data_IF_961814257657
#
_entry.id   IF_961814257657
#
_cell.length_a   1.000
_cell.length_b   1.000
_cell.length_c   1.000
_cell.angle_alpha   90.00
_cell.angle_beta   90.00
_cell.angle_gamma   90.00
#
_symmetry.space_group_name_H-M   'P 1'
#
loop_
_entity.id
_entity.type
_entity.pdbx_description
1 polymer ?
#
# COMPACT_ATOMS: atom_id res chain seq x y z
N UNK A 1 -1.67 -18.11 20.34
CA UNK A 1 -3.09 -16.92 19.87
C UNK A 1 -2.23 -15.84 19.22
N UNK A 2 -2.85 -15.14 18.22
CA UNK A 2 -2.32 -14.27 17.26
C UNK A 2 -2.80 -13.00 18.25
N UNK A 3 -1.37 -11.85 17.63
CA UNK A 3 -1.88 -10.90 18.90
C UNK A 3 -3.21 -10.23 18.40
N UNK A 4 -3.22 -8.74 19.31
CA UNK A 4 -4.54 -7.99 19.21
C UNK A 4 -3.92 -6.94 18.35
N UNK A 5 -4.92 -6.54 17.62
CA UNK A 5 -4.25 -5.15 16.16
C UNK A 5 -3.68 -4.08 17.11
N UNK A 6 -3.78 -3.74 18.44
CA UNK A 6 -3.06 -3.33 19.08
C UNK A 6 -1.88 -3.43 18.91
N UNK A 7 -1.50 -4.23 19.78
CA UNK A 7 -0.18 -5.47 20.02
C UNK A 7 0.30 -5.03 18.27
N UNK A 8 -0.20 -5.44 17.18
CA UNK A 8 0.38 -5.75 16.03
C UNK A 8 0.67 -4.40 15.22
N UNK A 9 -0.10 -2.84 15.64
CA UNK A 9 0.21 -2.02 15.29
C UNK A 9 1.03 -1.00 15.81
N UNK A 10 1.48 -1.32 17.09
CA UNK A 10 2.58 -1.15 18.04
C UNK A 10 3.47 -1.45 18.03
N UNK A 11 4.09 -2.97 16.85
CA UNK A 11 5.29 -3.19 16.63
C UNK A 11 5.60 -2.92 15.46
N UNK A 12 4.38 -2.71 14.03
CA UNK A 12 4.21 -2.07 12.87
C UNK A 12 5.08 -0.46 12.83
N UNK A 13 4.76 0.32 14.13
CA UNK A 13 5.65 2.17 14.16
C UNK A 13 6.63 1.71 14.09
N UNK A 14 7.60 0.97 14.55
CA UNK A 14 9.05 0.78 14.77
C UNK A 14 9.64 0.36 13.45
N UNK A 15 9.13 -0.29 12.64
CA UNK A 15 9.80 -0.78 11.13
C UNK A 15 9.76 0.75 10.24
N UNK A 16 10.39 1.24 9.82
CA UNK A 16 10.78 2.20 9.14
C UNK A 16 10.40 1.33 7.34
N UNK A 17 9.73 2.56 6.42
CA UNK A 17 9.22 2.15 5.01
C UNK A 17 9.81 2.53 4.25
N UNK A 18 10.18 3.18 3.36
CA UNK A 18 9.70 4.26 2.19
C UNK A 18 8.04 4.61 2.08
N UNK A 19 8.54 5.55 1.58
CA UNK A 19 6.64 6.32 1.50
C UNK A 19 6.76 6.66 0.21
N UNK A 20 5.49 6.01 -0.45
CA UNK A 20 5.37 6.40 -2.28
C UNK A 20 3.80 6.93 -2.15
N UNK A 21 3.68 7.33 -3.20
CA UNK A 21 2.57 8.11 -3.53
C UNK A 21 2.21 6.64 -4.84
N UNK A 22 0.93 6.11 -5.07
CA UNK A 22 0.05 5.45 -5.73
C UNK A 22 -0.43 6.45 -6.30
N UNK A 23 -0.32 6.26 -7.95
CA UNK A 23 -1.39 7.23 -8.44
C UNK A 23 -1.86 6.62 -9.68
N UNK A 24 -3.06 6.86 -9.94
CA UNK A 24 -4.07 6.23 -11.00
C UNK A 24 -4.60 7.18 -11.89
N UNK A 25 -5.43 6.93 -13.37
CA UNK A 25 -5.85 8.01 -13.64
C UNK A 25 -7.21 7.41 -14.71
N UNK A 26 -8.37 7.15 -14.16
CA UNK A 26 -9.40 5.89 -14.74
C UNK A 26 -10.75 6.99 -15.18
N UNK A 27 -10.96 7.28 -16.45
CA UNK A 27 -12.38 7.90 -16.79
C UNK A 27 -12.13 9.52 -17.08
N UNK A 28 -10.91 10.23 -17.17
CA UNK A 28 -10.52 11.21 -17.02
C UNK A 28 -10.31 11.88 -15.14
N UNK A 29 -10.65 10.86 -14.04
CA UNK A 29 -10.50 11.46 -12.71
C UNK A 29 -9.27 10.60 -12.65
N UNK A 30 -8.43 11.23 -11.33
CA UNK A 30 -7.15 11.32 -11.12
C UNK A 30 -7.34 11.23 -9.38
N UNK A 31 -6.86 9.97 -9.26
CA UNK A 31 -6.65 9.26 -8.03
C UNK A 31 -5.55 9.18 -7.30
N UNK A 32 -4.87 9.34 -6.44
CA UNK A 32 -3.60 9.03 -5.30
C UNK A 32 -3.78 8.33 -4.10
N UNK A 33 -3.14 7.51 -3.38
CA UNK A 33 -3.11 7.22 -1.93
C UNK A 33 -1.27 7.02 -1.89
N UNK A 34 -1.28 7.76 -0.22
CA UNK A 34 0.16 7.43 0.14
C UNK A 34 0.18 5.95 0.49
N UNK A 35 1.06 5.68 0.13
CA UNK A 35 1.56 3.49 0.66
C UNK A 35 2.73 3.83 1.27
N UNK A 36 2.83 3.09 2.20
CA UNK A 36 3.94 2.41 2.55
C UNK A 36 4.16 1.15 2.79
N UNK A 37 3.20 0.59 2.63
CA UNK A 37 3.15 -0.83 2.11
C UNK A 37 3.32 -1.14 0.27
N UNK A 38 4.87 -1.38 0.30
CA UNK A 38 5.28 -1.40 -0.97
C UNK A 38 6.76 -2.36 -1.13
N UNK A 39 6.46 -3.07 -2.17
CA UNK A 39 7.65 -4.07 -2.25
C UNK A 39 8.08 -4.09 -3.96
N UNK A 40 9.72 -4.73 -4.18
CA UNK A 40 10.10 -5.43 -5.62
C UNK A 40 9.67 -6.81 -5.01
N UNK A 41 8.76 -7.15 -6.28
CA UNK A 41 8.60 -8.65 -6.75
C UNK A 41 9.74 -9.52 -7.45
N UNK A 42 9.87 -8.73 -8.75
CA UNK A 42 10.83 -8.79 -9.68
C UNK A 42 11.44 -8.66 -10.42
N UNK A 43 12.99 -8.42 -10.68
CA UNK A 43 13.33 -7.80 -12.14
C UNK A 43 12.63 -8.24 -13.52
N UNK A 44 12.62 -9.70 -13.68
CA UNK A 44 12.45 -10.27 -14.68
C UNK A 44 11.60 -11.00 -14.69
N UNK A 45 10.07 -10.93 -15.02
CA UNK A 45 9.41 -9.44 -15.52
C UNK A 45 9.16 -8.35 -14.73
N UNK A 46 9.50 -7.22 -14.84
CA UNK A 46 9.58 -6.29 -13.79
C UNK A 46 8.44 -6.29 -13.17
N UNK A 47 8.31 -6.27 -11.70
CA UNK A 47 7.26 -6.32 -10.71
C UNK A 47 7.09 -5.70 -9.73
N UNK A 48 6.15 -4.89 -8.99
CA UNK A 48 5.80 -4.39 -7.47
C UNK A 48 4.64 -5.04 -7.39
N UNK A 49 4.99 -4.83 -5.62
CA UNK A 49 3.78 -4.64 -4.89
C UNK A 49 3.00 -3.82 -3.76
N UNK A 50 1.87 -3.32 -4.32
CA UNK A 50 1.31 -2.84 -3.07
C UNK A 50 0.40 -3.20 -2.53
N UNK A 51 0.29 -3.25 -1.20
CA UNK A 51 -0.67 -3.22 -0.38
C UNK A 51 -2.28 -2.12 -0.17
N UNK A 52 -3.20 -2.41 -0.40
CA UNK A 52 -4.11 -1.32 -0.81
C UNK A 52 -5.70 -1.43 0.34
N UNK A 53 -5.83 -0.69 1.61
CA UNK A 53 -6.92 -0.58 1.99
C UNK A 53 -8.31 -0.45 1.03
N UNK A 54 -9.07 -1.98 1.08
CA UNK A 54 -10.23 -2.02 0.42
C UNK A 54 -11.32 -0.76 0.64
N UNK A 55 -11.28 -0.06 2.02
CA UNK A 55 -12.31 0.77 1.89
C UNK A 55 -11.76 2.44 1.72
N UNK A 56 -10.84 2.89 1.11
CA UNK A 56 -10.02 3.93 0.34
C UNK A 56 -11.05 4.14 -0.95
N UNK A 57 -11.27 5.59 -1.05
CA UNK A 57 -12.05 5.75 -2.53
C UNK A 57 -10.88 5.66 -3.33
N UNK A 58 -9.49 5.30 -3.74
CA UNK A 58 -8.74 5.24 -4.76
C UNK A 58 -8.79 3.50 -5.03
N UNK A 59 -8.98 2.36 -3.72
CA UNK A 59 -9.22 0.89 -3.89
C UNK A 59 -9.70 1.07 -5.28
N UNK A 60 -10.91 0.88 -5.68
CA UNK A 60 -11.79 0.57 -7.09
C UNK A 60 -11.08 1.00 -8.01
N UNK A 61 -10.23 1.62 -8.82
CA UNK A 61 -9.48 2.39 -9.98
C UNK A 61 -7.68 2.21 -9.61
N UNK A 62 -7.20 1.69 -8.17
CA UNK A 62 -5.84 1.40 -8.16
C UNK A 62 -5.49 0.35 -8.79
#
# INVERSE_FOLDING_TARGET
MPPSANTFKAAMRRIPSAVAIASTSYDRERRGLTATAVCSVSAEPPQLLACVNKQVRAHGHI
#
